data_IF_587585490492
#
_entry.id   IF_587585490492
#
_cell.length_a   1.000
_cell.length_b   1.000
_cell.length_c   1.000
_cell.angle_alpha   90.00
_cell.angle_beta   90.00
_cell.angle_gamma   90.00
#
_symmetry.space_group_name_H-M   'P 1'
#
loop_
_entity.id
_entity.type
_entity.pdbx_description
1 polymer ?
#
# COMPACT_ATOMS: atom_id res chain seq x y z
N UNK A 1 11.57 40.84 -33.53
CA UNK A 1 12.42 40.20 -32.67
C UNK A 1 11.73 40.14 -31.64
N UNK A 2 10.19 39.78 -31.43
CA UNK A 2 10.04 39.27 -30.16
C UNK A 2 9.20 37.57 -29.90
N UNK A 3 8.60 37.32 -31.34
CA UNK A 3 8.48 35.94 -31.28
C UNK A 3 9.21 34.80 -30.52
N UNK A 4 10.57 35.18 -31.46
CA UNK A 4 11.70 33.46 -30.55
C UNK A 4 11.72 33.42 -29.08
N UNK A 5 11.74 34.80 -28.61
CA UNK A 5 11.57 35.04 -27.12
C UNK A 5 10.30 34.44 -26.36
N UNK A 6 9.11 34.66 -26.87
CA UNK A 6 7.81 33.65 -26.52
C UNK A 6 8.22 32.56 -26.54
N UNK A 7 8.33 31.78 -27.58
CA UNK A 7 8.63 30.46 -28.09
C UNK A 7 9.84 29.62 -26.98
N UNK A 8 10.86 30.66 -26.34
CA UNK A 8 11.61 29.95 -25.54
C UNK A 8 11.01 29.80 -24.06
N UNK A 9 10.08 31.18 -24.02
CA UNK A 9 9.65 31.06 -22.61
C UNK A 9 8.41 30.52 -22.20
N UNK A 10 7.89 29.80 -23.28
CA UNK A 10 6.48 28.76 -23.51
C UNK A 10 7.48 27.46 -23.38
N UNK A 11 8.68 27.36 -24.15
CA UNK A 11 8.96 26.04 -23.96
C UNK A 11 10.20 25.28 -22.43
N UNK A 12 10.29 27.02 -21.88
CA UNK A 12 10.97 26.21 -20.66
C UNK A 12 9.65 26.72 -19.72
N UNK A 13 8.81 27.46 -19.44
CA UNK A 13 7.62 27.12 -18.48
C UNK A 13 7.10 25.51 -18.35
N UNK A 14 6.85 25.13 -20.07
CA UNK A 14 6.89 23.69 -20.38
C UNK A 14 7.51 22.65 -19.81
N UNK A 15 8.98 23.09 -19.62
CA UNK A 15 10.03 22.10 -18.80
C UNK A 15 9.99 22.33 -17.95
N UNK A 16 9.85 23.59 -17.12
CA UNK A 16 9.68 23.55 -15.77
C UNK A 16 8.30 22.51 -15.38
N UNK A 17 7.09 23.00 -15.99
CA UNK A 17 5.77 22.41 -15.56
C UNK A 17 6.25 20.88 -15.57
N UNK A 18 6.96 20.27 -16.45
CA UNK A 18 7.28 19.29 -16.06
C UNK A 18 8.20 18.65 -15.44
N UNK A 19 9.33 19.19 -14.89
CA UNK A 19 10.14 19.15 -13.89
C UNK A 19 9.81 19.25 -12.48
N UNK A 20 8.32 19.75 -12.46
CA UNK A 20 7.63 20.04 -10.73
C UNK A 20 6.85 18.79 -10.91
N UNK A 21 6.29 17.64 -12.32
CA UNK A 21 5.42 17.18 -12.17
C UNK A 21 6.68 15.94 -11.53
N UNK A 22 7.67 15.80 -11.70
CA UNK A 22 8.26 14.24 -11.19
C UNK A 22 8.89 14.12 -9.73
N UNK A 23 8.19 14.97 -8.57
CA UNK A 23 7.83 14.99 -7.47
C UNK A 23 6.61 14.19 -7.16
N UNK A 24 6.65 13.23 -8.17
CA UNK A 24 5.16 12.36 -7.14
C UNK A 24 5.98 10.78 -7.20
N UNK A 25 6.98 10.95 -6.83
CA UNK A 25 8.26 9.53 -5.84
C UNK A 25 6.97 9.66 -4.51
N UNK A 26 6.24 8.63 -4.45
CA UNK A 26 5.05 8.61 -2.93
C UNK A 26 6.66 8.26 -1.31
N UNK A 27 7.22 9.59 -1.49
CA UNK A 27 8.44 9.51 -0.49
C UNK A 27 8.16 10.77 -0.19
N UNK A 28 7.13 11.23 0.66
CA UNK A 28 7.33 12.63 1.22
C UNK A 28 8.98 12.04 2.39
N UNK A 29 9.71 13.46 2.35
CA UNK A 29 10.88 12.95 3.08
C UNK A 29 10.91 12.37 4.40
N UNK A 30 10.08 11.54 4.56
CA UNK A 30 9.87 10.69 6.12
C UNK A 30 10.25 9.14 5.89
N UNK A 31 11.10 9.00 5.62
CA UNK A 31 10.99 7.31 5.25
C UNK A 31 10.13 6.21 5.88
N UNK A 32 9.65 6.62 7.10
CA UNK A 32 9.59 5.97 8.67
C UNK A 32 8.37 6.51 8.59
N UNK A 33 7.78 7.05 7.97
CA UNK A 33 6.00 7.81 8.22
C UNK A 33 5.16 7.17 7.41
N UNK A 34 4.21 6.43 7.73
CA UNK A 34 3.07 5.78 6.67
C UNK A 34 1.74 6.04 7.13
N UNK A 35 1.25 6.95 6.28
CA UNK A 35 -0.18 7.44 6.93
C UNK A 35 -1.37 6.56 6.28
N UNK A 36 -2.59 6.63 6.33
CA UNK A 36 -3.95 6.23 6.56
C UNK A 36 -3.85 5.99 4.66
N UNK A 37 -3.82 6.76 3.81
CA UNK A 37 -3.37 6.94 2.67
C UNK A 37 -2.24 5.94 1.86
N UNK A 38 -1.19 5.60 2.50
CA UNK A 38 -0.15 4.26 2.30
C UNK A 38 -1.05 3.04 2.33
N UNK A 39 -2.28 2.90 2.60
CA UNK A 39 -2.52 1.56 2.35
C UNK A 39 -3.46 1.56 1.10
N UNK A 40 -3.19 0.04 0.49
CA UNK A 40 -4.46 -0.24 -0.90
C UNK A 40 -5.09 -1.42 -0.04
N UNK A 41 -6.59 -1.07 -0.70
CA UNK A 41 -7.60 -2.20 -0.34
C UNK A 41 -7.50 -3.09 -1.21
N UNK A 42 -7.13 -4.50 -0.81
CA UNK A 42 -7.39 -5.59 -1.09
C UNK A 42 -8.54 -5.94 -1.46
N UNK A 43 -9.06 -6.18 -0.32
CA UNK A 43 -10.78 -6.19 -0.33
C UNK A 43 -11.75 -5.54 0.78
N UNK A 44 -12.68 -5.17 0.09
CA UNK A 44 -13.68 -4.16 0.40
C UNK A 44 -15.22 -4.55 0.53
N UNK A 45 -15.89 -4.73 1.83
CA UNK A 45 -17.26 -5.26 1.81
C UNK A 45 -18.00 -4.39 2.88
N UNK A 46 -19.22 -4.86 3.04
CA UNK A 46 -19.84 -4.51 3.67
C UNK A 46 -20.07 -4.99 5.26
N UNK A 47 -19.07 -5.97 5.47
CA UNK A 47 -18.89 -6.66 6.49
C UNK A 47 -17.50 -6.72 6.80
N UNK A 48 -16.68 -6.08 6.26
CA UNK A 48 -15.37 -5.73 6.53
C UNK A 48 -14.66 -5.42 5.75
N UNK A 49 -13.20 -5.33 6.03
CA UNK A 49 -11.98 -4.71 4.86
C UNK A 49 -10.66 -5.38 4.92
N UNK A 50 -9.78 -5.20 4.06
CA UNK A 50 -8.89 -6.21 4.11
C UNK A 50 -7.77 -4.94 3.86
N UNK A 51 -6.85 -4.33 3.81
CA UNK A 51 -6.13 -3.44 3.21
C UNK A 51 -4.67 -3.76 3.53
N UNK A 52 -3.91 -3.50 2.37
CA UNK A 52 -2.40 -3.84 2.98
C UNK A 52 -1.59 -2.70 2.65
N UNK A 53 -0.49 -2.23 3.81
CA UNK A 53 0.60 -1.05 3.62
C UNK A 53 1.34 -1.03 2.19
N UNK A 54 1.71 -0.38 1.23
CA UNK A 54 2.44 -0.18 0.33
C UNK A 54 3.43 -0.49 1.01
N UNK A 55 4.55 -1.18 -0.49
CA UNK A 55 5.70 -2.12 0.42
C UNK A 55 6.88 -0.97 0.57
N UNK A 56 7.51 -1.47 1.38
CA UNK A 56 8.83 -0.76 1.97
C UNK A 56 9.98 -0.47 0.94
N UNK A 57 9.55 0.22 -0.07
CA UNK A 57 10.48 0.26 -1.27
C UNK A 57 11.73 1.86 -0.84
N UNK A 58 11.91 2.53 0.14
CA UNK A 58 12.81 3.55 0.29
C UNK A 58 14.27 2.77 0.82
N UNK A 59 14.92 3.68 0.04
CA UNK A 59 16.75 3.35 0.22
C UNK A 59 16.75 2.69 1.89
N UNK A 60 16.44 3.04 2.78
CA UNK A 60 16.83 2.83 3.92
C UNK A 60 16.17 1.69 4.62
N UNK A 61 15.05 1.19 4.20
CA UNK A 61 14.16 0.27 4.57
C UNK A 61 14.21 -0.84 3.45
N UNK A 62 14.37 -0.51 2.68
CA UNK A 62 14.49 -2.12 1.55
C UNK A 62 14.85 -2.90 1.50
N UNK A 63 16.09 -2.89 2.16
CA UNK A 63 17.02 -4.15 2.36
C UNK A 63 16.74 -4.57 3.67
N UNK A 64 16.25 -3.95 4.84
CA UNK A 64 15.89 -4.70 5.99
C UNK A 64 14.25 -5.00 5.89
N UNK A 65 13.69 -4.80 5.32
CA UNK A 65 12.04 -4.85 5.45
C UNK A 65 11.79 -4.85 4.61
N UNK A 66 12.12 -5.04 3.30
CA UNK A 66 10.98 -4.77 1.67
C UNK A 66 10.39 -5.78 1.67
N UNK A 67 10.54 -7.07 1.99
CA UNK A 67 10.22 -8.39 2.01
C UNK A 67 9.08 -8.43 3.37
N UNK A 68 8.72 -8.24 3.82
CA UNK A 68 7.85 -7.76 5.22
C UNK A 68 6.56 -6.56 4.62
N UNK A 69 5.58 -7.22 5.25
CA UNK A 69 3.96 -6.79 4.77
C UNK A 69 3.19 -6.69 6.33
N UNK A 70 2.60 -5.11 6.11
CA UNK A 70 1.61 -4.84 7.34
C UNK A 70 0.44 -4.97 6.43
N UNK A 71 -0.15 -5.40 7.30
CA UNK A 71 -2.16 -5.43 6.84
C UNK A 71 -3.02 -5.53 7.83
N UNK A 72 -4.19 -5.08 7.48
CA UNK A 72 -5.17 -4.87 8.58
C UNK A 72 -6.15 -5.33 8.22
N UNK A 73 -6.79 -6.61 8.70
CA UNK A 73 -7.88 -6.94 8.61
C UNK A 73 -9.31 -6.42 9.58
N UNK A 74 -10.07 -6.29 9.07
CA UNK A 74 -11.48 -5.48 10.02
C UNK A 74 -12.53 -6.38 9.53
N UNK A 75 -13.12 -7.30 10.62
CA UNK A 75 -14.54 -7.78 10.14
C UNK A 75 -15.43 -7.12 11.33
N UNK A 76 -16.67 -6.87 10.95
CA UNK A 76 -17.76 -6.75 11.60
C UNK A 76 -18.39 -8.18 12.53
N UNK A 77 -18.71 -7.71 13.50
CA UNK A 77 -19.57 -8.90 14.38
C UNK A 77 -20.29 -10.08 13.49
N UNK A 78 -20.32 -10.80 13.88
CA UNK A 78 -20.63 -12.33 13.26
C UNK A 78 -20.22 -11.95 11.39
N UNK A 79 -19.40 -11.47 11.27
CA UNK A 79 -18.58 -12.13 9.76
C UNK A 79 -17.36 -12.87 9.64
N UNK A 80 -17.92 -13.09 8.42
CA UNK A 80 -16.93 -15.09 8.58
C UNK A 80 -16.07 -14.32 7.42
N UNK A 81 -15.11 -14.70 7.04
CA UNK A 81 -13.48 -14.53 6.17
C UNK A 81 -13.81 -15.67 5.12
N UNK A 82 -14.25 -15.66 4.60
CA UNK A 82 -13.74 -17.01 3.31
C UNK A 82 -12.48 -17.09 3.45
N UNK A 83 -11.81 -18.53 3.77
CA UNK A 83 -10.44 -19.58 3.45
C UNK A 83 -10.00 -19.04 2.52
N UNK A 84 -8.78 -18.62 2.49
CA UNK A 84 -7.96 -18.08 1.57
C UNK A 84 -6.70 -18.28 2.26
N UNK A 85 -5.51 -18.41 1.20
CA UNK A 85 -4.40 -18.36 1.59
C UNK A 85 -3.38 -17.16 0.47
N UNK A 86 -2.44 -16.87 0.77
CA UNK A 86 -1.12 -15.78 0.36
C UNK A 86 0.26 -16.55 0.49
N UNK A 87 0.96 -16.20 -0.49
CA UNK A 87 2.38 -16.81 -0.49
C UNK A 87 3.27 -15.56 0.28
N UNK A 88 2.87 -16.05 1.53
CA UNK A 88 3.79 -15.53 2.61
C UNK A 88 4.01 -16.02 4.09
N UNK A 89 4.50 -15.75 4.88
CA UNK A 89 4.39 -16.20 6.08
C UNK A 89 3.83 -15.09 6.98
N UNK A 90 2.85 -15.54 8.12
CA UNK A 90 2.10 -14.56 8.69
C UNK A 90 2.53 -14.53 10.49
N UNK A 91 2.04 -13.36 11.21
CA UNK A 91 1.86 -13.04 12.41
C UNK A 91 1.06 -12.21 12.59
N UNK A 92 -0.34 -12.75 13.17
CA UNK A 92 -1.44 -11.86 13.78
C UNK A 92 -1.67 -11.22 14.95
N UNK A 93 -1.83 -10.14 15.40
CA UNK A 93 -1.96 -9.39 16.30
C UNK A 93 -3.54 -9.00 16.24
N UNK A 94 -4.16 -9.16 17.68
CA UNK A 94 -5.89 -9.11 17.48
C UNK A 94 -5.62 -7.37 18.49
N UNK A 95 -6.13 -6.77 17.97
CA UNK A 95 -6.16 -5.47 18.70
C UNK A 95 -7.44 -4.78 19.77
N UNK A 96 -8.47 -5.16 19.06
CA UNK A 96 -9.93 -4.83 19.57
C UNK A 96 -10.70 -5.69 19.99
N UNK A 97 -10.99 -7.04 19.86
CA UNK A 97 -11.80 -8.34 19.68
C UNK A 97 -10.98 -9.58 20.08
N UNK A 98 -11.86 -10.47 20.33
CA UNK A 98 -12.05 -11.72 20.25
C UNK A 98 -11.90 -12.29 18.77
N UNK A 99 -11.14 -13.12 18.03
CA UNK A 99 -11.33 -13.46 16.18
C UNK A 99 -11.25 -14.76 16.73
N UNK A 100 -12.57 -15.55 16.37
CA UNK A 100 -13.09 -16.82 16.49
C UNK A 100 -12.12 -17.23 15.60
N UNK A 101 -11.00 -18.23 15.58
CA UNK A 101 -10.36 -19.19 14.73
C UNK A 101 -11.17 -20.34 13.70
N UNK A 102 -11.74 -20.36 12.80
CA UNK A 102 -12.74 -21.09 12.14
C UNK A 102 -11.65 -22.88 12.57
N UNK A 103 -12.38 -23.89 12.35
CA UNK A 103 -11.71 -25.02 11.74
C UNK A 103 -11.22 -25.11 11.02
N UNK A 104 -9.82 -25.09 11.23
CA UNK A 104 -8.73 -25.09 9.58
C UNK A 104 -8.85 -26.75 8.95
N UNK A 105 -9.64 -26.68 7.92
CA UNK A 105 -9.51 -27.31 6.86
C UNK A 105 -7.91 -27.54 6.34
N UNK A 106 -7.35 -28.43 6.73
CA UNK A 106 -6.29 -29.23 6.25
C UNK A 106 -6.82 -29.86 5.08
N UNK A 107 -6.66 -29.14 3.85
CA UNK A 107 -6.49 -29.25 2.48
C UNK A 107 -5.56 -28.70 1.72
N UNK A 108 -4.38 -28.92 1.89
CA UNK A 108 -2.89 -28.08 1.79
C UNK A 108 -2.76 -29.16 -0.02
N UNK A 109 -3.69 -27.98 -0.92
CA UNK A 109 -3.77 -28.63 -2.49
C UNK A 109 -2.42 -27.83 -2.65
N UNK A 110 -0.98 -28.76 -2.62
CA UNK A 110 0.11 -28.58 -3.48
C UNK A 110 -0.32 -28.80 -5.24
N UNK A 111 0.38 -27.18 -5.54
CA UNK A 111 -0.07 -27.52 -7.19
C UNK A 111 1.67 -26.68 -7.75
#
# INVERSE_FOLDING_TARGET
MKVPVLLLLVSLCFSLALAWQTDTESGSGRPYHYGEESFRHWTRSRQGRFRVLERFTHELLEDAVGNYRVAELEAAPRAFLQPSHYDADEVMFVKDAVFLRGPQSHRVSSV
#
